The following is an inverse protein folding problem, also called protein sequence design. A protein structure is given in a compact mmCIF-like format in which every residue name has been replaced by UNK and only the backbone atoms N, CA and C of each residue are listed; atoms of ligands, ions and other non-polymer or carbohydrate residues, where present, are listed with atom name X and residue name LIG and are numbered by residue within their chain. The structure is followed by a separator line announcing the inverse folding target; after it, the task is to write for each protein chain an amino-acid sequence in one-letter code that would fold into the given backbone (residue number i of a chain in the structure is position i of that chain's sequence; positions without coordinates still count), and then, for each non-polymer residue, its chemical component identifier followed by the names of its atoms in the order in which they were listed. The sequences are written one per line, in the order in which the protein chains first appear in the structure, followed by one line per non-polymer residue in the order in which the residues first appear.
data_IF_462968081149
#
_entry.id   IF_462968081149
#
_cell.length_a   1.000
_cell.length_b   1.000
_cell.length_c   1.000
_cell.angle_alpha   90.00
_cell.angle_beta   90.00
_cell.angle_gamma   90.00
#
_symmetry.space_group_name_H-M   'P 1'
#
loop_
_entity.id
_entity.type
_entity.pdbx_description
1 polymer ?
#
# COMPACT_ATOMS: atom_id res chain seq x y z
N UNK A 1 -18.91 -21.09 -3.26
CA UNK A 1 -17.99 -20.63 -2.53
C UNK A 1 -16.93 -20.17 -3.33
N UNK A 2 -16.89 -18.44 -3.73
CA UNK A 2 -15.84 -17.95 -4.35
C UNK A 2 -14.49 -18.99 -3.59
N UNK A 3 -13.32 -19.32 -4.58
CA UNK A 3 -12.51 -19.72 -4.13
C UNK A 3 -11.91 -18.65 -3.24
N UNK A 4 -11.63 -19.05 -2.23
CA UNK A 4 -11.05 -18.19 -0.55
C UNK A 4 -9.35 -18.53 -1.33
N UNK A 5 -8.23 -17.88 -1.08
CA UNK A 5 -7.18 -18.22 -0.94
C UNK A 5 -6.66 -18.53 1.04
N UNK A 6 -7.18 -19.23 1.65
CA UNK A 6 -7.37 -19.70 2.54
C UNK A 6 -5.87 -20.14 3.29
N UNK A 7 -5.88 -20.20 4.75
CA UNK A 7 -4.71 -20.26 5.29
C UNK A 7 -4.00 -21.66 4.69
N UNK A 8 -4.86 -22.56 4.76
CA UNK A 8 -4.56 -23.97 4.21
C UNK A 8 -3.90 -24.27 2.74
N UNK A 9 -4.85 -23.15 1.90
CA UNK A 9 -4.13 -22.84 0.31
C UNK A 9 -2.72 -22.01 0.22
N UNK A 10 -2.78 -21.24 1.43
CA UNK A 10 -1.06 -20.81 1.31
C UNK A 10 -0.29 -21.61 1.44
N UNK A 11 -0.42 -22.86 2.92
CA UNK A 11 0.71 -23.39 3.17
C UNK A 11 1.07 -24.54 2.28
N UNK A 12 0.02 -25.20 1.93
CA UNK A 12 0.33 -25.45 0.36
C UNK A 12 1.14 -25.28 -0.40
N UNK A 13 0.86 -24.32 -0.90
CA UNK A 13 1.44 -23.42 -2.36
C UNK A 13 2.83 -22.90 -1.54
N UNK A 14 3.13 -22.76 -0.25
CA UNK A 14 4.01 -21.33 0.01
C UNK A 14 4.55 -21.70 1.39
N UNK A 15 4.49 -23.04 1.84
CA UNK A 15 4.92 -23.68 3.07
C UNK A 15 6.11 -23.76 3.53
N UNK A 16 7.04 -23.49 2.26
CA UNK A 16 8.60 -24.23 2.69
C UNK A 16 9.18 -23.32 1.74
N UNK A 17 10.61 -22.85 1.85
CA UNK A 17 11.20 -21.90 1.45
C UNK A 17 11.75 -22.26 -0.30
N UNK A 18 11.65 -23.57 -0.37
CA UNK A 18 11.84 -23.97 -1.89
C UNK A 18 10.71 -23.60 -2.83
N UNK A 19 9.52 -24.09 -2.38
CA UNK A 19 8.37 -23.16 -2.92
C UNK A 19 8.29 -22.18 -3.16
N UNK A 20 8.81 -21.23 -2.31
CA UNK A 20 8.81 -19.54 -1.82
C UNK A 20 9.87 -19.26 -3.36
N UNK A 21 11.14 -19.84 -3.23
CA UNK A 21 12.38 -19.46 -4.35
C UNK A 21 11.34 -19.86 -5.26
N UNK A 22 10.85 -20.64 -5.75
CA UNK A 22 10.65 -21.11 -6.98
C UNK A 22 9.76 -20.26 -7.79
N UNK A 23 8.80 -19.81 -6.73
CA UNK A 23 7.66 -18.82 -7.37
C UNK A 23 8.22 -17.33 -7.57
N UNK A 24 9.38 -16.59 -6.79
CA UNK A 24 10.19 -15.83 -7.36
C UNK A 24 10.65 -16.18 -8.19
N UNK A 25 11.65 -16.79 -8.52
CA UNK A 25 12.14 -17.39 -9.82
C UNK A 25 10.88 -17.61 -11.08
N UNK A 26 9.78 -18.25 -11.14
CA UNK A 26 8.88 -18.09 -12.11
C UNK A 26 8.47 -16.50 -12.49
N UNK A 27 8.17 -16.34 -11.38
CA UNK A 27 8.21 -14.53 -11.32
C UNK A 27 8.49 -13.67 -12.42
N UNK A 28 10.48 -13.78 -11.98
CA UNK A 28 11.23 -12.67 -12.31
C UNK A 28 11.84 -13.28 -14.17
N UNK A 29 11.87 -14.78 -14.09
CA UNK A 29 12.86 -15.20 -15.12
C UNK A 29 11.80 -16.28 -15.55
N UNK A 30 11.53 -16.24 -17.17
CA UNK A 30 10.80 -17.53 -17.64
C UNK A 30 11.62 -18.84 -17.39
N UNK A 31 11.12 -20.11 -17.68
CA UNK A 31 11.53 -21.10 -17.96
C UNK A 31 12.34 -21.21 -18.76
N UNK A 32 12.29 -20.58 -20.31
CA UNK A 32 13.75 -20.90 -21.03
C UNK A 32 13.78 -19.65 -21.22
N UNK A 33 15.07 -19.07 -21.28
CA UNK A 33 15.61 -17.56 -21.60
C UNK A 33 16.98 -17.31 -21.71
N UNK A 34 16.97 -17.14 -22.48
CA UNK A 34 18.42 -15.95 -23.44
C UNK A 34 19.47 -15.89 -22.20
N UNK A 35 20.11 -16.62 -22.18
CA UNK A 35 21.96 -16.99 -21.07
C UNK A 35 22.29 -15.24 -21.28
N UNK A 36 22.42 -14.49 -20.69
CA UNK A 36 23.13 -13.51 -20.01
C UNK A 36 24.41 -13.84 -20.92
N UNK A 37 25.25 -15.03 -20.48
CA UNK A 37 26.42 -15.09 -20.43
C UNK A 37 27.06 -15.32 -21.73
N UNK A 38 26.45 -16.63 -22.57
CA UNK A 38 25.80 -17.29 -23.37
C UNK A 38 25.19 -17.03 -24.57
N UNK A 39 24.48 -16.47 -24.66
CA UNK A 39 23.57 -16.20 -25.52
C UNK A 39 22.54 -16.93 -26.09
N UNK A 40 22.65 -18.23 -25.64
CA UNK A 40 22.12 -19.86 -25.87
C UNK A 40 20.45 -19.72 -24.84
N UNK A 41 19.32 -19.77 -25.58
CA UNK A 41 18.06 -20.00 -25.08
C UNK A 41 18.03 -21.21 -24.13
N UNK A 42 18.20 -21.05 -23.03
CA UNK A 42 18.52 -21.95 -21.68
C UNK A 42 18.18 -21.99 -21.10
N UNK A 43 17.37 -23.28 -19.97
CA UNK A 43 17.24 -23.86 -18.81
C UNK A 43 18.15 -23.33 -18.25
N UNK A 44 17.35 -23.13 -16.79
CA UNK A 44 18.04 -22.61 -15.48
C UNK A 44 17.68 -23.44 -14.28
N UNK A 45 18.59 -24.55 -13.81
CA UNK A 45 18.73 -25.39 -12.83
C UNK A 45 19.08 -24.64 -11.34
N UNK A 46 18.30 -25.65 -10.91
CA UNK A 46 18.66 -25.45 -9.12
C UNK A 46 19.93 -25.63 -8.49
N UNK A 47 20.53 -24.85 -8.43
CA UNK A 47 21.72 -24.80 -7.44
C UNK A 47 21.81 -25.01 -5.88
N UNK A 48 22.02 -26.61 -5.85
CA UNK A 48 21.83 -26.83 -4.11
C UNK A 48 22.43 -25.81 -3.24
N UNK A 49 21.68 -26.10 -2.08
CA UNK A 49 22.55 -25.40 -1.41
C UNK A 49 23.15 -23.61 -0.76
N UNK A 50 22.19 -23.45 -2.41
CA UNK A 50 22.24 -21.51 -2.91
C UNK A 50 20.65 -21.34 -2.93
N UNK A 51 20.68 -19.98 -2.92
CA UNK A 51 19.43 -19.84 -3.53
C UNK A 51 19.65 -19.14 -4.94
N UNK A 52 20.60 -19.54 -5.55
CA UNK A 52 20.70 -18.95 -7.45
C UNK A 52 20.66 -20.62 -8.52
N UNK A 53 20.26 -20.10 -9.71
CA UNK A 53 20.18 -20.81 -10.64
C UNK A 53 21.25 -20.98 -11.62
N UNK A 54 21.87 -21.94 -12.37
CA UNK A 54 22.84 -21.92 -13.51
C UNK A 54 22.36 -22.75 -14.63
N UNK A 55 23.03 -21.96 -15.60
CA UNK A 55 22.61 -22.31 -17.09
C UNK A 55 23.25 -23.31 -17.52
N UNK A 56 22.47 -24.20 -18.44
CA UNK A 56 22.52 -25.94 -18.95
C UNK A 56 24.03 -25.74 -19.28
N UNK A 57 23.92 -24.61 -20.35
CA UNK A 57 25.40 -24.67 -21.23
C UNK A 57 26.77 -24.23 -20.21
N UNK A 58 26.48 -22.83 -19.58
CA UNK A 58 28.04 -21.99 -19.39
C UNK A 58 27.92 -22.46 -18.11
N UNK A 59 26.57 -22.55 -16.88
CA UNK A 59 26.80 -22.37 -15.71
C UNK A 59 27.14 -20.90 -15.04
N UNK A 60 26.55 -20.43 -15.72
CA UNK A 60 26.27 -18.55 -15.58
C UNK A 60 24.75 -18.60 -14.72
N UNK A 61 25.05 -18.02 -13.41
CA UNK A 61 24.49 -18.36 -12.73
C UNK A 61 23.07 -16.84 -12.34
N UNK A 62 21.88 -17.14 -12.24
CA UNK A 62 20.55 -16.12 -11.89
C UNK A 62 20.38 -15.92 -10.07
N UNK A 63 19.97 -15.05 -9.96
CA UNK A 63 19.78 -14.98 -8.43
C UNK A 63 18.53 -14.27 -8.28
N UNK A 64 17.09 -15.09 -8.31
CA UNK A 64 16.45 -14.33 -7.91
C UNK A 64 15.69 -13.85 -6.94
N UNK A 65 16.52 -13.87 -6.17
CA UNK A 65 16.28 -12.90 -4.82
C UNK A 65 16.48 -11.46 -5.24
N UNK A 66 17.46 -10.88 -5.85
CA UNK A 66 18.40 -9.92 -5.81
C UNK A 66 17.74 -8.81 -6.67
N UNK A 67 17.54 -7.69 -5.87
CA UNK A 67 17.14 -6.75 -5.68
C UNK A 67 15.59 -6.68 -6.11
N UNK A 68 15.01 -8.05 -4.94
CA UNK A 68 13.87 -8.00 -4.68
C UNK A 68 14.01 -7.36 -2.87
N UNK A 69 13.21 -7.23 -1.89
CA UNK A 69 12.96 -7.05 -0.78
C UNK A 69 13.26 -8.46 0.20
N UNK A 70 13.77 -9.42 -0.29
CA UNK A 70 13.92 -10.93 0.17
C UNK A 70 15.66 -10.71 0.26
N UNK A 71 16.67 -9.63 -1.08
CA UNK A 71 17.52 -9.93 -1.21
C UNK A 71 18.64 -9.59 0.07
N UNK A 72 19.36 -10.47 0.30
CA UNK A 72 20.77 -10.60 1.44
C UNK A 72 19.73 -10.86 2.85
N UNK A 73 18.53 -11.39 2.53
CA UNK A 73 17.92 -11.75 4.18
C UNK A 73 18.00 -12.93 4.37
N UNK A 74 18.36 -13.36 5.87
CA UNK A 74 18.73 -14.48 6.36
C UNK A 74 17.37 -15.15 7.72
N UNK A 75 16.72 -14.14 6.70
CA UNK A 75 15.21 -14.64 7.51
C UNK A 75 14.47 -15.77 6.00
N UNK A 76 13.86 -17.30 6.78
CA UNK A 76 13.39 -17.71 5.81
C UNK A 76 12.12 -16.94 4.72
N UNK A 77 12.03 -17.59 3.50
CA UNK A 77 11.65 -16.84 2.48
C UNK A 77 9.87 -16.96 3.00
N UNK A 78 9.28 -18.70 3.53
CA UNK A 78 7.97 -18.93 3.62
C UNK A 78 7.64 -17.96 4.82
N UNK A 79 8.78 -17.35 5.77
CA UNK A 79 8.48 -16.22 6.56
C UNK A 79 7.91 -15.18 6.36
N UNK A 80 8.61 -14.36 4.88
CA UNK A 80 8.50 -13.42 4.42
C UNK A 80 6.74 -13.65 3.67
N UNK A 81 6.96 -15.02 2.56
CA UNK A 81 5.40 -15.23 1.93
C UNK A 81 4.61 -14.93 3.15
N UNK A 82 4.65 -15.60 4.35
CA UNK A 82 3.81 -15.19 5.57
C UNK A 82 3.30 -14.20 5.71
N UNK A 83 4.16 -13.06 6.04
CA UNK A 83 3.83 -11.68 6.32
C UNK A 83 3.32 -10.92 5.18
N UNK A 84 3.30 -11.53 3.91
CA UNK A 84 2.51 -10.78 2.79
C UNK A 84 1.36 -11.38 3.05
N UNK A 85 0.78 -12.79 2.80
CA UNK A 85 -0.61 -13.24 3.55
C UNK A 85 -1.40 -12.48 4.45
N UNK A 86 -0.37 -12.50 5.44
CA UNK A 86 -1.52 -11.53 6.44
C UNK A 86 -1.48 -10.45 6.93
N UNK A 87 -0.52 -9.57 5.62
CA UNK A 87 -1.20 -8.10 5.41
C UNK A 87 -2.24 -7.97 4.52
N UNK A 88 -2.31 -8.83 3.32
CA UNK A 88 -3.41 -9.24 2.59
C UNK A 88 -5.00 -9.48 3.12
N UNK A 89 -5.05 -10.40 3.92
CA UNK A 89 -5.83 -11.31 4.46
C UNK A 89 -6.58 -10.32 5.93
N UNK A 90 -5.75 -8.99 6.51
CA UNK A 90 -6.46 -8.14 7.27
C UNK A 90 -6.56 -6.78 7.16
N UNK A 91 -7.87 -6.49 7.11
CA UNK A 91 -8.71 -5.49 7.00
C UNK A 91 -8.31 -4.16 7.34
N UNK A 92 -7.98 -4.35 8.80
CA UNK A 92 -7.82 -3.02 9.69
C UNK A 92 -6.19 -3.37 10.18
N UNK A 93 -5.24 -4.24 9.64
CA UNK A 93 -3.89 -4.45 9.36
C UNK A 93 -3.39 -5.45 10.82
N UNK A 94 -1.83 -5.28 10.75
CA UNK A 94 -1.48 -6.60 11.66
C UNK A 94 -0.36 -5.96 12.42
N UNK A 95 0.05 -6.10 13.74
CA UNK A 95 1.09 -5.09 14.38
C UNK A 95 2.35 -5.99 14.06
N UNK A 96 3.86 -5.43 13.95
CA UNK A 96 4.58 -6.14 13.99
C UNK A 96 4.81 -7.29 15.33
N UNK A 97 4.03 -6.92 16.46
CA UNK A 97 4.61 -7.74 17.47
C UNK A 97 3.60 -9.06 17.45
N UNK A 98 2.43 -8.45 16.69
CA UNK A 98 2.10 -10.04 16.18
C UNK A 98 2.88 -10.91 15.66
N UNK A 99 3.24 -10.20 14.28
CA UNK A 99 4.15 -11.12 13.70
C UNK A 99 5.59 -11.59 14.31
N UNK A 100 5.71 -11.03 15.14
CA UNK A 100 6.98 -11.73 16.48
C UNK A 100 6.49 -12.87 17.14
N UNK A 101 5.06 -12.64 16.98
CA UNK A 101 4.79 -14.24 18.40
C UNK A 101 4.45 -15.43 17.19
N UNK A 102 3.94 -15.28 15.69
CA UNK A 102 3.52 -15.87 15.10
C UNK A 102 4.91 -16.73 14.76
N UNK A 103 5.74 -15.72 14.42
CA UNK A 103 6.51 -16.32 14.06
C UNK A 103 8.39 -17.04 14.54
N UNK A 104 8.29 -16.46 15.29
CA UNK A 104 9.12 -16.81 16.45
C UNK A 104 10.01 -15.70 16.38
N UNK A 105 10.42 -14.79 15.35
CA UNK A 105 11.55 -13.74 15.17
C UNK A 105 10.97 -12.68 16.54
N UNK A 106 12.73 -12.24 16.45
CA UNK A 106 12.48 -10.88 16.38
C UNK A 106 11.69 -9.38 16.60
N UNK A 107 10.74 -9.06 17.22
CA UNK A 107 10.54 -7.46 16.67
C UNK A 107 11.47 -6.80 15.56
N UNK A 108 12.62 -6.98 15.99
CA UNK A 108 13.31 -5.99 14.85
C UNK A 108 12.62 -6.68 13.21
N UNK A 109 13.28 -7.85 13.09
CA UNK A 109 12.44 -8.97 11.94
C UNK A 109 11.34 -8.63 11.38
N UNK A 110 10.69 -8.71 11.93
CA UNK A 110 9.20 -8.79 12.01
C UNK A 110 8.92 -6.88 11.69
N UNK A 111 9.39 -6.01 12.23
CA UNK A 111 9.04 -4.67 11.73
C UNK A 111 9.66 -4.42 10.46
N UNK A 112 10.81 -5.10 10.29
CA UNK A 112 11.69 -4.78 8.83
C UNK A 112 10.61 -5.44 7.69
N UNK A 113 10.31 -6.82 8.26
CA UNK A 113 9.65 -7.32 7.11
C UNK A 113 8.29 -6.83 6.82
N UNK A 114 7.74 -5.88 7.56
CA UNK A 114 6.38 -5.30 7.34
C UNK A 114 6.99 -3.92 6.68
N UNK A 115 8.03 -2.95 7.12
CA UNK A 115 8.18 -2.17 6.95
C UNK A 115 8.72 -2.27 4.83
N UNK A 116 9.35 -3.40 4.78
CA UNK A 116 9.40 -3.96 3.22
C UNK A 116 8.22 -3.91 2.23
N UNK A 117 7.45 -4.71 2.68
CA UNK A 117 6.27 -4.90 2.30
C UNK A 117 5.11 -3.94 2.22
N UNK A 118 5.27 -2.91 2.82
CA UNK A 118 4.82 -1.99 2.99
C UNK A 118 4.96 -1.09 1.13
N UNK A 119 6.31 -1.13 1.32
CA UNK A 119 7.42 -1.26 -0.26
C UNK A 119 6.60 -1.26 -1.41
N UNK A 120 5.97 -2.54 -1.16
CA UNK A 120 5.67 -2.84 -2.50
C UNK A 120 3.87 -2.72 -2.58
N UNK A 121 3.39 -2.08 -1.44
CA UNK A 121 2.43 -1.34 -1.08
C UNK A 121 1.68 0.15 -1.91
N UNK A 122 3.55 0.42 -2.11
CA UNK A 122 3.08 1.93 -2.62
C UNK A 122 2.51 2.01 -3.57
N UNK A 123 1.20 3.66 -3.82
CA UNK A 123 0.71 3.49 -5.14
C UNK A 123 1.15 4.03 -6.27
N UNK A 124 0.82 3.40 -7.47
CA UNK A 124 1.03 3.72 -8.80
C UNK A 124 0.28 5.04 -9.08
N UNK A 125 0.96 5.77 -9.57
CA UNK A 125 -0.19 7.76 -9.70
C UNK A 125 -0.24 6.67 -11.20
N UNK A 126 -2.07 6.79 -11.35
CA UNK A 126 -2.31 6.89 -12.34
C UNK A 126 -3.69 8.15 -12.44
N UNK A 127 -4.30 9.08 -13.38
CA UNK A 127 -5.55 9.73 -13.28
C UNK A 127 -6.45 9.11 -13.36
N UNK A 128 -7.28 9.75 -11.74
CA UNK A 128 -8.88 9.01 -11.96
C UNK A 128 -9.84 10.05 -12.53
N UNK A 129 -10.56 9.22 -13.54
CA UNK A 129 -11.49 10.06 -13.98
C UNK A 129 -13.21 9.45 -13.72
N UNK A 130 -14.08 10.23 -14.31
CA UNK A 130 -15.49 10.10 -13.73
C UNK A 130 -15.71 10.83 -12.72
N UNK A 131 -16.46 10.02 -11.63
CA UNK A 131 -16.90 10.85 -10.21
C UNK A 131 -15.96 9.97 -8.83
N UNK A 132 -14.98 11.51 -8.79
CA UNK A 132 -14.15 11.05 -8.04
C UNK A 132 -14.55 12.00 -6.53
N UNK A 133 -14.30 11.62 -5.25
CA UNK A 133 -14.41 12.24 -4.09
C UNK A 133 -13.17 12.68 -3.38
N UNK A 134 -13.18 14.09 -2.84
CA UNK A 134 -11.71 14.16 -2.30
C UNK A 134 -12.07 14.93 -0.93
N UNK A 135 -11.27 14.21 0.34
CA UNK A 135 -11.48 14.59 1.45
C UNK A 135 -10.25 14.45 1.91
N UNK A 136 -10.25 15.37 3.07
CA UNK A 136 -8.99 14.83 4.02
C UNK A 136 -9.39 14.58 5.54
N UNK A 137 -8.59 14.02 5.80
CA UNK A 137 -8.61 13.47 7.39
C UNK A 137 -7.03 14.35 8.55
N UNK A 138 -7.26 14.13 9.46
CA UNK A 138 -5.82 14.77 10.49
C UNK A 138 -5.95 12.95 11.23
N UNK A 139 -4.60 13.32 11.34
CA UNK A 139 -3.90 11.09 11.84
C UNK A 139 -2.95 12.23 12.79
N UNK A 140 -3.37 11.53 14.21
CA UNK A 140 -2.23 12.08 15.50
C UNK A 140 -3.60 12.03 16.56
N UNK A 141 -2.69 12.10 17.56
CA UNK A 141 -3.07 12.29 19.14
C UNK A 141 -4.14 13.65 19.28
N UNK A 142 -5.08 13.23 20.24
CA UNK A 142 -5.61 14.86 20.49
C UNK A 142 -4.72 15.28 21.31
N UNK A 143 -4.68 16.63 21.42
CA UNK A 143 -3.85 17.53 22.47
C UNK A 143 -4.44 17.05 23.92
N UNK A 144 -4.11 17.04 25.24
CA UNK A 144 -5.07 16.81 26.32
C UNK A 144 -5.87 18.32 26.34
N UNK A 145 -6.37 18.03 26.90
CA UNK A 145 -8.06 18.51 27.53
C UNK A 145 -7.25 20.46 27.62
N UNK A 146 -7.75 21.28 26.84
CA UNK A 146 -7.24 22.43 26.86
C UNK A 146 -8.02 22.97 28.87
N UNK A 147 -8.38 22.54 29.38
CA UNK A 147 -9.06 22.84 30.71
C UNK A 147 -7.94 22.87 31.64
N UNK A 148 -6.65 22.23 31.65
CA UNK A 148 -5.83 22.12 32.81
C UNK A 148 -4.29 22.94 32.16
N UNK A 149 -3.74 23.12 31.17
CA UNK A 149 -2.96 24.08 30.80
C UNK A 149 -3.17 24.95 29.43
N UNK A 150 -2.93 26.00 30.65
CA UNK A 150 -2.88 27.51 29.36
C UNK A 150 -1.11 27.14 29.05
N UNK A 151 -1.77 27.53 27.41
CA UNK A 151 0.15 27.07 26.33
C UNK A 151 0.02 26.12 26.09
N UNK A 152 -0.48 24.95 25.92
CA UNK A 152 -0.09 23.54 25.34
C UNK A 152 -0.18 23.62 23.64
N UNK A 153 1.11 23.67 23.13
CA UNK A 153 1.33 23.54 21.80
C UNK A 153 0.69 21.93 21.50
N UNK A 154 -0.53 22.45 20.44
CA UNK A 154 -1.03 20.94 20.39
C UNK A 154 -0.11 20.32 18.93
N UNK A 155 0.15 19.46 19.33
CA UNK A 155 0.62 18.30 18.28
C UNK A 155 0.27 18.49 17.09
N UNK A 156 0.97 19.21 16.11
CA UNK A 156 -0.10 19.36 14.55
C UNK A 156 -0.10 17.92 14.41
N UNK A 157 -1.39 17.51 13.87
CA UNK A 157 -2.22 16.41 13.44
C UNK A 157 -1.94 16.43 11.87
N UNK A 158 -1.13 15.45 11.88
CA UNK A 158 -0.60 15.19 10.21
C UNK A 158 -2.18 15.39 9.43
N UNK A 159 -1.94 15.63 8.08
CA UNK A 159 -2.62 15.75 7.28
C UNK A 159 -2.54 14.62 6.25
N UNK A 160 -3.44 13.91 5.66
CA UNK A 160 -3.95 12.51 4.78
C UNK A 160 -5.25 13.69 3.83
N UNK A 161 -5.00 13.69 2.64
CA UNK A 161 -5.52 13.72 1.17
C UNK A 161 -6.22 12.18 0.44
N UNK A 162 -7.45 12.04 0.59
CA UNK A 162 -8.06 11.24 -0.21
C UNK A 162 -8.54 11.54 -1.54
N UNK A 163 -8.20 10.77 -3.02
CA UNK A 163 -8.94 11.30 -3.77
C UNK A 163 -9.36 10.05 -4.34
N UNK A 164 -10.96 9.72 -4.51
CA UNK A 164 -11.66 7.88 -4.62
C UNK A 164 -12.35 8.26 -5.52
N UNK A 165 -12.14 7.45 -6.47
CA UNK A 165 -13.33 7.46 -7.95
C UNK A 165 -14.47 6.42 -7.80
N UNK A 166 -15.48 6.79 -6.96
CA UNK A 166 -16.58 6.09 -7.26
C UNK A 166 -16.90 4.63 -7.76
N UNK A 167 -17.10 3.52 -7.56
CA UNK A 167 -16.93 2.16 -7.63
C UNK A 167 -15.72 2.05 -8.11
N UNK A 168 -14.29 2.68 -8.19
CA UNK A 168 -12.94 2.31 -8.39
C UNK A 168 -12.12 2.49 -7.64
N UNK A 169 -10.71 2.73 -7.87
CA UNK A 169 -9.78 3.09 -7.28
C UNK A 169 -9.78 4.22 -6.19
N UNK A 170 -8.37 4.35 -5.76
CA UNK A 170 -8.43 5.50 -4.75
C UNK A 170 -6.84 5.79 -4.39
N UNK A 171 -6.60 7.17 -4.29
CA UNK A 171 -5.39 7.78 -4.19
C UNK A 171 -5.14 8.87 -3.19
N UNK A 172 -4.20 7.89 -1.96
CA UNK A 172 -3.96 8.66 -0.68
C UNK A 172 -2.81 9.18 -0.27
N UNK A 173 -2.93 10.16 0.03
CA UNK A 173 -1.04 10.84 0.76
C UNK A 173 -1.05 11.89 1.48
N UNK A 174 -0.69 11.78 2.04
CA UNK A 174 -0.01 12.34 3.51
C UNK A 174 0.93 13.25 3.34
N UNK A 175 -0.07 14.46 3.19
CA UNK A 175 0.37 16.17 2.57
C UNK A 175 0.97 17.07 4.07
N UNK A 176 1.14 18.51 3.46
CA UNK A 176 1.80 19.01 4.48
C UNK A 176 0.87 19.84 5.08
N UNK A 177 -0.32 19.92 4.80
CA UNK A 177 -1.62 20.87 5.10
C UNK A 177 -2.70 20.98 3.49
N UNK A 178 -3.74 21.29 4.39
CA UNK A 178 -4.99 21.57 3.43
C UNK A 178 -4.87 23.01 2.72
N UNK A 179 -3.86 23.48 2.62
CA UNK A 179 -3.75 24.55 1.88
C UNK A 179 -4.12 24.39 0.73
N UNK A 180 -4.88 25.54 -0.20
CA UNK A 180 -5.08 25.46 -1.60
C UNK A 180 -4.43 24.80 -2.49
N UNK A 181 -2.94 25.60 -2.51
CA UNK A 181 -2.18 25.18 -3.49
C UNK A 181 -1.64 23.89 -3.50
N UNK A 182 -1.49 23.84 -2.63
CA UNK A 182 -0.94 22.04 -1.95
C UNK A 182 -2.05 21.20 -2.53
N UNK A 183 -3.43 20.91 -2.20
CA UNK A 183 -4.58 20.58 -2.47
C UNK A 183 -5.11 20.89 -4.58
N UNK A 184 -4.55 21.55 -4.85
CA UNK A 184 -4.58 21.80 -6.45
C UNK A 184 -3.40 20.89 -7.03
N UNK A 185 -2.72 20.88 -6.55
CA UNK A 185 -1.48 20.22 -6.95
C UNK A 185 -1.69 18.73 -7.05
N UNK A 186 -2.01 18.33 -6.03
CA UNK A 186 -2.42 17.10 -5.78
C UNK A 186 -3.46 16.38 -7.07
N UNK A 187 -4.39 17.21 -6.88
CA UNK A 187 -5.39 17.39 -8.10
C UNK A 187 -5.05 17.06 -9.11
N UNK A 188 -4.45 17.58 -9.48
CA UNK A 188 -4.20 18.22 -11.00
C UNK A 188 -2.88 16.70 -11.46
N UNK A 189 -2.61 16.14 -9.99
CA UNK A 189 -1.23 14.85 -10.53
C UNK A 189 -2.35 14.08 -10.83
N UNK A 190 -3.49 13.95 -10.14
CA UNK A 190 -4.51 12.31 -9.71
C UNK A 190 -5.85 12.58 -10.22
N UNK A 191 -6.17 13.24 -10.80
CA UNK A 191 -7.56 13.99 -11.23
C UNK A 191 -8.10 14.24 -12.68
N UNK A 192 -8.33 13.64 -13.53
CA UNK A 192 -8.58 13.79 -14.55
C UNK A 192 -9.27 15.51 -14.99
N UNK A 193 -9.30 15.71 -15.88
CA UNK A 193 -9.53 17.23 -16.17
C UNK A 193 -11.52 16.90 -16.59
N UNK A 194 -11.34 15.85 -16.95
CA UNK A 194 -12.93 15.42 -17.20
C UNK A 194 -13.77 15.20 -16.42
N UNK A 195 -12.67 15.12 -14.89
CA UNK A 195 -13.86 14.34 -13.88
C UNK A 195 -14.74 15.23 -13.41
N UNK A 196 -15.59 14.66 -12.63
CA UNK A 196 -16.51 15.42 -12.02
C UNK A 196 -16.28 15.18 -10.42
N UNK A 197 -15.70 16.56 -10.15
CA UNK A 197 -14.69 16.78 -8.34
C UNK A 197 -16.04 16.63 -7.63
N UNK A 198 -16.08 16.17 -6.32
CA UNK A 198 -17.42 16.37 -5.07
C UNK A 198 -16.24 16.56 -3.91
N UNK A 199 -16.44 17.46 -2.95
CA UNK A 199 -15.97 17.73 -2.06
C UNK A 199 -17.00 18.14 -0.97
N UNK A 200 -16.73 18.22 0.14
CA UNK A 200 -17.25 19.18 1.16
C UNK A 200 -17.26 20.87 1.02
N UNK A 201 -17.83 21.33 1.65
CA UNK A 201 -18.13 22.78 1.97
C UNK A 201 -16.63 23.87 2.32
N UNK A 202 -15.38 22.56 2.33
CA UNK A 202 -14.10 23.51 2.52
C UNK A 202 -13.89 24.60 1.29
N UNK A 203 -13.53 25.66 1.82
CA UNK A 203 -13.54 26.80 1.09
C UNK A 203 -12.21 26.54 0.09
N UNK A 204 -10.88 25.76 0.50
CA UNK A 204 -10.14 25.61 -0.19
C UNK A 204 -10.37 24.92 -1.65
N UNK A 205 -11.70 24.46 -1.63
CA UNK A 205 -11.67 23.61 -3.50
C UNK A 205 -12.63 24.48 -4.07
N UNK A 206 -13.66 25.73 -3.35
CA UNK A 206 -14.44 27.14 -4.12
C UNK A 206 -13.73 27.29 -5.46
N UNK A 207 -12.13 27.13 -5.84
CA UNK A 207 -11.64 27.19 -6.88
C UNK A 207 -11.51 26.88 -8.12
N UNK A 208 -11.76 25.37 -7.89
CA UNK A 208 -11.86 24.21 -8.73
C UNK A 208 -12.78 24.30 -10.16
N UNK A 209 -13.36 24.90 -10.65
CA UNK A 209 -13.75 25.73 -11.69
C UNK A 209 -13.09 26.91 -12.79
N UNK A 210 -12.03 27.15 -11.27
CA UNK A 210 -11.32 28.31 -12.55
C UNK A 210 -10.09 27.84 -13.00
N UNK A 211 -10.09 25.96 -12.75
CA UNK A 211 -8.86 25.12 -13.49
C UNK A 211 -9.05 24.45 -14.17
N UNK A 212 -10.91 24.26 -14.41
CA UNK A 212 -11.31 23.44 -15.56
C UNK A 212 -12.25 22.07 -14.73
N UNK A 213 -12.15 21.69 -13.94
CA UNK A 213 -12.70 20.85 -13.12
C UNK A 213 -14.22 21.34 -12.79
N UNK A 214 -15.19 20.08 -13.57
CA UNK A 214 -16.67 20.22 -13.05
C UNK A 214 -16.26 19.81 -11.28
N UNK A 215 -17.21 20.61 -10.65
CA UNK A 215 -16.75 20.47 -8.82
C UNK A 215 -18.27 20.95 -9.01
N UNK A 216 -18.93 19.99 -7.23
CA UNK A 216 -20.02 20.47 -6.83
C UNK A 216 -19.69 19.70 -5.14
N UNK A 217 -20.10 20.64 -4.07
CA UNK A 217 -20.34 20.35 -2.85
C UNK A 217 -21.16 19.92 -2.41
N UNK A 218 -21.33 19.40 -1.20
CA UNK A 218 -22.29 18.85 -0.01
C UNK A 218 -21.93 19.82 1.03
N UNK A 219 -23.15 20.18 1.21
CA UNK A 219 -23.37 20.84 2.41
C UNK A 219 -23.65 20.46 3.71
N UNK A 220 -23.04 19.82 4.89
CA UNK A 220 -23.02 18.98 6.04
C UNK A 220 -23.84 20.11 6.89
N UNK A 221 -23.84 21.08 6.59
CA UNK A 221 -24.51 22.02 8.10
C UNK A 221 -25.99 22.51 7.85
N UNK A 222 -26.94 22.02 6.75
CA UNK A 222 -28.06 22.04 6.87
C UNK A 222 -28.74 20.83 6.60
N UNK A 223 -28.39 19.84 7.12
CA UNK A 223 -29.24 18.19 7.63
C UNK A 223 -29.73 17.69 6.22
N UNK A 224 -29.07 18.19 5.26
CA UNK A 224 -29.51 17.79 4.09
C UNK A 224 -28.47 16.75 3.31
N UNK A 225 -28.59 15.49 4.23
CA UNK A 225 -28.27 14.19 3.71
C UNK A 225 -29.43 13.80 2.35
N UNK A 226 -28.24 14.02 1.41
CA UNK A 226 -28.63 13.52 0.10
C UNK A 226 -29.39 14.93 -0.36
N UNK A 227 -28.32 15.94 -1.24
CA UNK A 227 -29.10 16.43 -2.82
C UNK A 227 -28.36 15.08 -3.83
N UNK A 228 -29.10 14.18 -3.90
CA UNK A 228 -29.37 12.91 -5.05
C UNK A 228 -27.83 12.59 -5.01
N UNK A 229 -26.93 12.48 -6.25
CA UNK A 229 -25.70 11.88 -6.56
C UNK A 229 -24.48 12.48 -5.77
N UNK A 230 -24.84 13.70 -4.86
CA UNK A 230 -23.43 14.48 -4.49
C UNK A 230 -23.18 14.42 -3.01
N UNK A 231 -22.19 13.21 -2.56
CA UNK A 231 -21.78 13.48 -1.83
C UNK A 231 -20.02 12.67 -1.45
N UNK A 232 -19.42 12.22 -0.35
CA UNK A 232 -18.66 11.91 -0.17
C UNK A 232 -17.76 10.71 0.54
N UNK A 233 -19.06 10.08 0.67
CA UNK A 233 -19.51 8.83 1.91
C UNK A 233 -17.81 7.52 1.78
N UNK A 234 -17.74 7.00 0.13
CA UNK A 234 -16.82 6.55 -0.06
C UNK A 234 -15.40 6.81 0.55
N UNK A 235 -14.86 8.05 0.28
CA UNK A 235 -13.58 8.42 1.10
C UNK A 235 -13.76 8.63 2.43
N UNK A 236 -14.68 8.75 3.22
CA UNK A 236 -15.13 8.67 4.79
C UNK A 236 -15.17 7.52 5.21
N UNK A 237 -15.86 6.56 4.65
CA UNK A 237 -15.69 5.31 4.28
C UNK A 237 -14.12 4.10 4.75
N UNK A 238 -13.67 4.98 4.05
CA UNK A 238 -11.96 4.54 3.60
C UNK A 238 -11.83 4.94 4.85
N UNK A 239 -11.59 6.27 5.61
CA UNK A 239 -11.05 7.07 6.76
C UNK A 239 -11.05 6.18 7.88
N UNK A 240 -12.84 5.90 8.19
CA UNK A 240 -13.63 4.74 9.24
C UNK A 240 -12.33 3.39 9.06
N UNK A 241 -12.02 2.67 8.54
CA UNK A 241 -10.92 1.86 8.35
C UNK A 241 -10.09 2.00 8.51
N UNK A 242 -9.50 3.02 7.98
CA UNK A 242 -7.97 3.53 8.08
C UNK A 242 -7.75 3.67 9.67
N UNK A 243 -8.35 4.72 10.24
CA UNK A 243 -8.72 5.26 11.79
C UNK A 243 -9.07 3.90 13.05
N UNK A 244 -9.77 3.53 12.75
CA UNK A 244 -9.75 2.12 13.10
C UNK A 244 -8.80 1.28 13.31
N UNK A 245 -8.13 0.89 12.50
CA UNK A 245 -6.54 -0.10 12.55
C UNK A 245 -5.53 0.83 13.09
N UNK A 246 -5.26 1.86 12.69
CA UNK A 246 -4.46 3.07 13.27
C UNK A 246 -4.54 3.03 14.95
N UNK A 247 -5.79 3.27 15.34
CA UNK A 247 -6.28 3.42 17.23
C UNK A 247 -6.12 2.07 17.74
N UNK A 248 -6.32 0.74 17.22
CA UNK A 248 -6.98 -0.29 17.52
C UNK A 248 -5.71 -1.30 17.49
N UNK A 249 -4.51 -1.03 16.30
CA UNK A 249 -3.62 -1.70 16.23
C UNK A 249 -2.52 -1.38 16.11
N UNK A 250 -1.73 0.01 15.56
CA UNK A 250 -0.38 0.36 15.45
C UNK A 250 -0.66 1.40 16.95
N UNK A 251 -1.90 1.70 17.39
CA UNK A 251 -1.71 2.63 18.67
C UNK A 251 -1.05 4.18 17.93
N UNK A 252 0.04 3.60 17.68
CA UNK A 252 1.07 5.44 17.43
C UNK A 252 1.42 5.27 15.81
N UNK A 253 1.39 6.04 15.45
CA UNK A 253 2.50 6.05 13.92
C UNK A 253 3.05 7.34 13.95
N UNK A 254 4.34 7.16 14.05
CA UNK A 254 5.42 8.12 13.24
C UNK A 254 5.21 9.01 11.76
N UNK A 255 4.97 10.45 11.89
CA UNK A 255 5.34 11.06 10.64
C UNK A 255 5.95 10.35 9.95
N UNK A 256 6.97 10.04 9.49
CA UNK A 256 8.12 9.62 8.95
C UNK A 256 7.43 8.20 8.38
N UNK A 257 6.71 6.86 8.81
CA UNK A 257 5.87 6.03 8.14
C UNK A 257 5.07 6.33 8.18
N UNK A 258 4.10 7.36 7.93
CA UNK A 258 2.38 7.64 7.95
C UNK A 258 2.50 7.28 6.35
N UNK A 259 3.08 7.97 5.18
CA UNK A 259 2.88 7.22 4.22
C UNK A 259 2.37 5.75 3.39
N UNK A 260 3.54 5.43 4.56
CA UNK A 260 3.33 3.87 4.03
C UNK A 260 2.74 3.01 4.72
N UNK A 261 1.78 3.11 5.57
CA UNK A 261 0.72 2.94 6.25
C UNK A 261 -0.74 3.12 6.05
N UNK A 262 -0.62 4.75 5.25
CA UNK A 262 -1.51 4.65 4.24
C UNK A 262 -1.93 4.11 3.05
N UNK A 263 -0.48 3.88 2.26
CA UNK A 263 -0.64 3.01 1.38
C UNK A 263 -0.69 1.42 1.81
N UNK A 264 -0.50 0.90 2.78
CA UNK A 264 -0.97 -0.56 2.91
C UNK A 264 -2.12 -0.63 3.34
N UNK A 265 -3.69 0.61 3.40
CA UNK A 265 -4.79 0.55 3.55
C UNK A 265 -5.42 0.41 2.09
N UNK A 266 -4.60 1.87 1.46
CA UNK A 266 -4.89 2.23 -0.23
C UNK A 266 -4.35 0.73 -1.07
N UNK A 267 -3.85 0.15 -0.47
CA UNK A 267 -3.52 -1.12 -1.35
C UNK A 267 -4.51 -2.17 -0.97
N UNK A 268 -5.02 -2.51 -0.19
CA UNK A 268 -6.33 -3.19 0.13
C UNK A 268 -7.78 -2.58 -0.15
N UNK A 269 -8.03 -1.52 -0.53
CA UNK A 269 -8.56 -1.00 -1.04
C UNK A 269 -9.26 -1.09 -2.29
N UNK A 270 -8.25 -0.97 -3.51
CA UNK A 270 -7.84 -0.61 -4.37
C UNK A 270 -8.28 -2.43 -5.29
N UNK A 271 -7.92 -3.16 -4.35
CA UNK A 271 -7.24 -4.83 -4.42
C UNK A 271 -8.83 -5.36 -3.47
N UNK A 272 -9.29 -4.71 -3.43
CA UNK A 272 -10.49 -5.50 -2.49
C UNK A 272 -11.51 -6.38 -3.39
N UNK A 273 -11.40 -6.52 -4.95
CA UNK A 273 -12.18 -7.03 -5.98
C UNK A 273 -11.64 -8.43 -6.20
N UNK A 274 -10.18 -8.35 -6.01
CA UNK A 274 -9.51 -9.59 -6.71
C UNK A 274 -9.76 -10.76 -6.28
N UNK A 275 -9.32 -11.42 -7.04
CA UNK A 275 -9.37 -13.01 -6.52
C UNK A 275 -8.48 -13.27 -5.30
N UNK A 276 -7.40 -12.87 -5.36
CA UNK A 276 -6.04 -13.16 -4.52
C UNK A 276 -5.78 -11.97 -4.51
N UNK A 277 -5.27 -11.33 -3.42
CA UNK A 277 -4.87 -10.06 -3.18
C UNK A 277 -3.42 -10.11 -3.19
N UNK A 278 -2.91 -11.50 -2.65
CA UNK A 278 -1.44 -12.23 -2.37
C UNK A 278 -0.85 -12.17 -3.62
N UNK A 279 -1.80 -12.60 -4.96
CA UNK A 279 -1.06 -12.74 -5.76
C UNK A 279 -0.64 -10.91 -6.51
N UNK A 280 -1.55 -10.05 -6.72
CA UNK A 280 -1.65 -9.12 -6.73
C UNK A 280 -0.45 -8.28 -5.94
N UNK A 281 0.35 -8.62 -4.47
CA UNK A 281 1.01 -7.90 -3.81
C UNK A 281 2.38 -8.42 -4.39
N UNK A 282 2.37 -10.01 -4.52
CA UNK A 282 3.39 -10.95 -4.96
C UNK A 282 4.10 -10.34 -6.16
N UNK A 283 3.40 -10.25 -7.16
CA UNK A 283 3.97 -9.65 -8.71
C UNK A 283 4.59 -8.39 -8.24
N UNK A 284 4.12 -7.35 -7.59
CA UNK A 284 5.16 -6.01 -7.10
C UNK A 284 6.23 -6.27 -6.51
N UNK A 285 7.02 -7.68 -6.26
CA UNK A 285 8.13 -8.09 -5.77
C UNK A 285 9.16 -7.83 -7.07
N UNK A 286 8.50 -8.16 -8.11
CA UNK A 286 9.32 -8.47 -9.78
C UNK A 286 9.63 -6.63 -9.96
N UNK A 287 8.72 -5.39 -9.29
CA UNK A 287 9.01 -4.29 -9.94
C UNK A 287 9.87 -3.21 -8.55
N UNK A 288 10.31 -4.06 -7.52
CA UNK A 288 11.32 -3.06 -6.68
C UNK A 288 12.11 -2.82 -7.01
N UNK A 289 13.29 -2.79 -8.44
CA UNK A 289 13.92 -2.15 -8.68
C UNK A 289 14.16 -0.72 -8.64
N UNK A 290 13.22 0.15 -8.25
CA UNK A 290 12.94 1.54 -8.09
C UNK A 290 12.61 2.14 -7.06
N UNK A 291 12.97 1.25 -5.57
CA UNK A 291 12.58 1.82 -4.73
C UNK A 291 13.91 1.58 -3.26
N UNK A 292 14.96 2.53 -4.23
CA UNK A 292 16.05 3.03 -3.05
C UNK A 292 15.65 4.32 -2.53
N UNK A 293 14.68 3.79 -1.51
CA UNK A 293 14.61 5.26 -0.47
C UNK A 293 15.86 5.38 0.71
N UNK A 294 16.66 6.43 0.46
CA UNK A 294 17.90 6.70 1.26
C UNK A 294 17.74 5.99 2.82
N UNK A 295 18.75 5.37 3.10
CA UNK A 295 18.70 4.83 4.12
C UNK A 295 18.84 6.18 5.25
N UNK A 296 18.27 6.85 5.52
CA UNK A 296 18.03 8.19 6.87
C UNK A 296 16.67 7.39 7.92
#
# INVERSE_FOLDING_TARGET
MKDKFSLRAFQYSYGKDEQCLEAVKRLRFPDEMECPKCKRVAKFYKVTDRTSYACNFCGHHIYPLAGTIFEKSTTPLSYWFFAMYLMTQTRSGTSAKQLERMLGVTYKTAWRMFKQIRMLMAQSPSLLDGIVEIDETFMGGKGKNKAYVPNFNEIPKEVVMGIVKRKGEAYFKHIPNTGKWTLLQQIKEHVDPTARVMTDEYGSYAHLPKFGYQHDSVNHSRGTYVLGDVHNNTVEGFWSILKRGVYGVYRVISKKYLQSYVDEYAHRYNHRGDKNMFDSLFKQVAEVKLLRLPLA
#
